data_IF_392014433100
#
_entry.id   IF_392014433100
#
_cell.length_a   1.000
_cell.length_b   1.000
_cell.length_c   1.000
_cell.angle_alpha   90.00
_cell.angle_beta   90.00
_cell.angle_gamma   90.00
#
_symmetry.space_group_name_H-M   'P 1'
#
loop_
_entity.id
_entity.type
_entity.pdbx_description
1 polymer ?
#
# COMPACT_ATOMS: atom_id res chain seq x y z
N UNK A 1 -15.16 -13.98 -26.54
CA UNK A 1 -14.77 -13.25 -25.97
C UNK A 1 -14.69 -13.30 -24.80
N UNK A 2 -14.05 -13.64 -23.63
CA UNK A 2 -14.66 -13.47 -22.68
C UNK A 2 -14.68 -12.23 -22.40
N UNK A 3 -15.85 -11.67 -21.40
CA UNK A 3 -16.12 -10.86 -20.37
C UNK A 3 -15.72 -10.39 -19.37
N UNK A 4 -15.00 -9.49 -19.47
CA UNK A 4 -14.29 -9.09 -17.95
C UNK A 4 -15.07 -8.40 -17.41
N UNK A 5 -15.55 -8.47 -16.48
CA UNK A 5 -16.44 -7.29 -15.44
C UNK A 5 -15.04 -7.11 -14.44
N UNK A 6 -15.54 -5.49 -14.57
CA UNK A 6 -14.32 -4.60 -13.04
C UNK A 6 -15.35 -3.98 -12.02
N UNK A 7 -15.31 -4.34 -10.69
CA UNK A 7 -16.18 -3.55 -9.99
C UNK A 7 -15.17 -2.16 -9.36
N UNK A 8 -15.41 -1.41 -9.93
CA UNK A 8 -14.61 0.02 -9.37
C UNK A 8 -14.44 0.32 -8.18
N UNK A 9 -16.00 0.13 -7.42
CA UNK A 9 -16.33 -0.08 -5.75
C UNK A 9 -14.79 -0.99 -5.23
N UNK A 10 -14.59 -2.27 -5.83
CA UNK A 10 -14.01 -2.81 -4.87
C UNK A 10 -12.02 -2.28 -5.22
N UNK A 11 -11.91 -1.86 -6.63
CA UNK A 11 -10.76 -1.01 -6.54
C UNK A 11 -10.15 -0.43 -5.33
N UNK A 12 -11.86 1.04 -5.06
CA UNK A 12 -11.31 2.01 -4.47
C UNK A 12 -11.32 1.41 -2.96
N UNK A 13 -12.43 0.54 -2.75
CA UNK A 13 -12.08 -0.02 -1.10
C UNK A 13 -10.87 -0.47 -0.83
N UNK A 14 -10.23 -1.56 -1.98
CA UNK A 14 -8.85 -1.93 -2.01
C UNK A 14 -7.41 -0.66 -1.83
N UNK A 15 -7.91 0.29 -2.40
CA UNK A 15 -7.13 1.62 -2.68
C UNK A 15 -7.05 2.03 -1.42
N UNK A 16 -8.19 1.94 -0.88
CA UNK A 16 -8.49 2.67 0.81
C UNK A 16 -7.57 1.51 1.66
N UNK A 17 -7.67 0.40 2.07
CA UNK A 17 -7.19 -0.61 2.89
C UNK A 17 -5.79 -0.71 2.41
N UNK A 18 -5.28 -1.01 1.22
CA UNK A 18 -3.74 0.06 1.31
C UNK A 18 -3.49 1.20 1.97
N UNK A 19 -3.86 1.93 1.62
CA UNK A 19 -3.53 3.49 2.63
C UNK A 19 -3.47 3.52 3.85
N UNK A 20 -4.30 2.80 4.00
CA UNK A 20 -3.97 2.45 5.56
C UNK A 20 -3.56 1.27 6.35
N UNK A 21 -2.93 0.42 5.85
CA UNK A 21 -1.96 -0.12 5.69
C UNK A 21 -0.88 0.16 5.40
N UNK A 22 -0.39 0.97 5.02
CA UNK A 22 0.62 1.75 4.42
C UNK A 22 1.27 2.85 5.79
N UNK A 23 0.21 3.45 6.36
CA UNK A 23 0.11 4.62 7.24
C UNK A 23 0.20 3.90 8.74
N UNK A 24 -0.41 2.43 9.35
CA UNK A 24 -0.05 1.72 10.17
C UNK A 24 1.35 0.87 10.43
N UNK A 25 2.26 0.97 8.94
CA UNK A 25 3.80 0.01 8.44
C UNK A 25 4.22 1.33 8.82
N UNK A 26 4.22 2.87 8.13
CA UNK A 26 5.24 3.54 8.38
C UNK A 26 5.14 4.05 9.91
N UNK A 27 4.19 4.07 10.46
CA UNK A 27 3.90 4.58 12.32
C UNK A 27 4.89 3.34 13.11
N UNK A 28 4.59 2.18 12.52
CA UNK A 28 5.85 0.85 13.04
C UNK A 28 6.61 1.17 12.68
N UNK A 29 7.50 1.14 12.03
CA UNK A 29 8.72 1.84 11.33
C UNK A 29 9.15 3.08 12.45
N UNK A 30 8.72 3.54 12.52
CA UNK A 30 9.00 4.90 13.64
C UNK A 30 8.99 4.26 14.69
N UNK A 31 8.06 3.39 15.36
CA UNK A 31 8.10 3.10 16.63
C UNK A 31 9.47 2.39 17.00
N UNK A 32 9.67 1.33 15.57
CA UNK A 32 10.87 0.09 15.79
C UNK A 32 11.92 1.11 15.91
N UNK A 33 12.33 2.45 14.73
CA UNK A 33 13.77 2.96 14.56
C UNK A 33 13.61 3.41 16.14
N UNK A 34 12.24 4.26 17.01
CA UNK A 34 12.61 4.53 18.31
C UNK A 34 13.33 3.62 20.01
N UNK A 35 12.74 2.16 19.28
CA UNK A 35 13.25 1.42 20.24
C UNK A 35 14.88 1.03 19.88
N UNK A 36 15.42 1.56 20.22
CA UNK A 36 17.04 1.78 19.80
C UNK A 36 17.44 0.25 20.09
N UNK A 37 18.12 -1.03 19.74
CA UNK A 37 18.91 -1.91 20.11
C UNK A 37 19.50 -0.95 21.28
N UNK A 38 20.59 -0.34 20.72
CA UNK A 38 21.34 0.36 21.89
C UNK A 38 21.27 0.96 23.22
N UNK A 39 20.00 0.85 23.39
CA UNK A 39 19.01 0.85 24.50
C UNK A 39 18.95 0.05 25.63
N UNK A 40 19.67 -1.66 25.08
CA UNK A 40 19.81 -2.52 25.71
C UNK A 40 21.42 -3.31 26.31
N UNK A 41 22.57 -1.93 25.97
CA UNK A 41 23.95 -1.72 26.12
C UNK A 41 24.20 -1.95 27.83
N UNK A 42 23.52 -1.37 28.44
CA UNK A 42 23.71 -1.78 29.92
C UNK A 42 23.40 -3.20 30.57
N UNK A 43 22.47 -4.03 30.21
CA UNK A 43 22.05 -4.69 30.29
C UNK A 43 22.88 -6.35 29.96
N UNK A 44 23.22 -6.11 28.43
CA UNK A 44 24.47 -7.11 27.88
C UNK A 44 25.87 -6.86 28.30
N UNK A 45 25.86 -5.85 28.55
CA UNK A 45 27.39 -5.56 29.41
C UNK A 45 28.56 -6.06 28.26
N UNK A 46 29.78 -6.04 28.75
CA UNK A 46 30.95 -6.19 27.34
C UNK A 46 30.81 -8.04 26.79
N UNK A 47 29.99 -8.97 27.16
CA UNK A 47 29.77 -10.55 27.07
C UNK A 47 29.12 -10.07 25.98
N UNK A 48 27.84 -9.81 25.63
CA UNK A 48 26.60 -9.69 25.01
C UNK A 48 27.32 -8.62 23.85
N UNK A 49 28.30 -7.91 23.77
CA UNK A 49 28.53 -7.26 22.89
C UNK A 49 28.67 -7.64 21.34
N UNK A 50 29.33 -8.75 21.10
CA UNK A 50 28.55 -9.52 19.79
C UNK A 50 27.17 -9.47 19.39
N UNK A 51 26.56 -10.08 20.26
CA UNK A 51 24.77 -10.46 19.85
C UNK A 51 24.44 -9.33 20.10
N UNK A 52 25.08 -7.94 20.55
CA UNK A 52 24.06 -6.55 20.35
C UNK A 52 24.35 -5.97 19.30
N UNK A 53 25.57 -6.29 18.60
CA UNK A 53 26.23 -5.73 17.26
C UNK A 53 25.09 -6.28 16.28
N UNK A 54 24.95 -7.47 16.22
CA UNK A 54 24.17 -8.47 15.31
C UNK A 54 22.55 -8.22 15.15
N UNK A 55 22.18 -7.85 16.85
CA UNK A 55 20.69 -7.40 16.78
C UNK A 55 20.50 -5.80 16.08
N UNK A 56 21.48 -5.23 16.45
CA UNK A 56 21.55 -3.78 16.33
C UNK A 56 21.32 -3.46 14.31
N UNK A 57 21.74 -4.60 13.59
CA UNK A 57 22.33 -4.75 12.39
C UNK A 57 21.01 -5.36 11.63
N UNK A 58 20.46 -6.75 12.84
CA UNK A 58 19.00 -7.20 12.20
C UNK A 58 18.21 -6.09 12.52
N UNK A 59 17.81 -5.39 13.13
CA UNK A 59 16.93 -4.49 13.60
C UNK A 59 16.99 -3.49 12.46
N UNK A 60 18.47 -3.08 12.28
CA UNK A 60 18.34 -1.74 11.20
C UNK A 60 17.68 -2.22 9.54
N UNK A 61 17.33 -3.85 9.32
CA UNK A 61 16.97 -4.13 8.64
C UNK A 61 15.73 -4.12 8.41
N UNK A 62 15.77 -4.73 9.63
CA UNK A 62 14.06 -4.61 10.16
C UNK A 62 13.47 -3.33 10.18
N UNK A 63 13.82 -2.28 10.11
CA UNK A 63 13.07 -0.81 10.69
C UNK A 63 12.88 -0.52 8.60
N UNK A 64 14.28 -0.68 8.16
CA UNK A 64 13.83 -0.67 6.49
C UNK A 64 13.09 -1.34 5.58
N UNK A 65 12.70 -2.63 5.84
CA UNK A 65 11.78 -2.96 5.40
C UNK A 65 10.58 -2.74 5.76
N UNK A 66 10.23 -2.22 7.05
CA UNK A 66 8.93 -1.87 7.56
C UNK A 66 8.74 -0.78 6.23
N UNK A 67 9.73 0.17 6.68
CA UNK A 67 9.55 1.02 5.45
C UNK A 67 9.15 1.32 3.69
N UNK A 68 10.37 0.24 3.03
CA UNK A 68 9.62 -0.25 1.86
C UNK A 68 8.65 -0.81 1.45
N UNK A 69 7.93 -1.77 2.68
CA UNK A 69 6.78 -2.15 2.85
C UNK A 69 6.17 -1.61 2.67
N UNK A 70 5.89 -0.39 3.31
CA UNK A 70 4.66 0.96 3.45
C UNK A 70 4.94 1.50 2.27
N UNK A 71 6.16 2.09 1.40
CA UNK A 71 5.91 2.46 -0.23
C UNK A 71 5.55 1.60 -0.63
N UNK A 72 5.57 0.30 -1.04
CA UNK A 72 4.95 -0.52 -1.78
C UNK A 72 3.24 -0.45 -1.49
N UNK A 73 3.02 -0.27 -0.36
CA UNK A 73 1.23 -0.25 -0.35
C UNK A 73 0.92 1.21 -0.77
N UNK A 74 1.56 2.10 -0.59
CA UNK A 74 1.27 3.25 -1.22
C UNK A 74 1.46 3.22 -3.07
N UNK A 75 2.40 2.61 -3.41
CA UNK A 75 2.48 2.77 -5.14
C UNK A 75 0.91 2.07 -5.36
N UNK A 76 0.70 0.90 -4.80
CA UNK A 76 -0.60 -0.14 -4.97
C UNK A 76 -2.20 0.75 -4.70
N UNK A 77 -1.88 1.42 -3.71
CA UNK A 77 -3.07 1.85 -3.53
C UNK A 77 -3.04 3.49 -3.91
N UNK A 78 -2.25 4.34 -5.21
CA UNK A 78 -2.21 4.89 -6.03
C UNK A 78 -2.24 4.20 -7.56
N UNK A 79 -2.24 3.16 -7.74
CA UNK A 79 -1.88 2.35 -8.67
C UNK A 79 -3.67 2.02 -9.15
N UNK A 80 -4.27 1.15 -8.09
CA UNK A 80 -5.65 0.59 -7.75
C UNK A 80 -6.63 1.97 -7.81
N UNK A 81 -6.32 3.31 -7.26
CA UNK A 81 -7.28 4.19 -7.55
C UNK A 81 -6.98 4.75 -8.35
N UNK A 82 -5.93 4.54 -8.79
CA UNK A 82 -5.69 5.58 -10.82
C UNK A 82 -6.56 4.79 -11.33
N UNK A 83 -6.38 2.83 -11.70
CA UNK A 83 -7.13 2.53 -12.11
C UNK A 83 -8.69 2.60 -12.22
N UNK A 84 -8.93 2.65 -10.64
CA UNK A 84 -11.02 2.67 -9.94
C UNK A 84 -11.69 3.87 -11.25
N UNK A 85 -11.04 5.09 -11.35
CA UNK A 85 -11.09 6.67 -11.89
C UNK A 85 -11.07 6.37 -13.16
N UNK A 86 -10.22 5.28 -13.93
CA UNK A 86 -10.32 5.19 -15.49
C UNK A 86 -11.55 4.71 -15.71
N UNK A 87 -11.64 3.27 -15.03
CA UNK A 87 -12.84 2.10 -15.10
C UNK A 87 -13.94 3.09 -15.03
N UNK A 88 -14.44 3.64 -14.14
CA UNK A 88 -15.66 4.37 -14.07
C UNK A 88 -15.79 5.84 -15.23
N UNK A 89 -14.65 6.25 -15.39
CA UNK A 89 -14.77 7.72 -16.51
C UNK A 89 -15.43 6.84 -18.30
N UNK A 90 -14.27 5.39 -18.38
CA UNK A 90 -14.92 4.34 -19.28
C UNK A 90 -16.31 4.20 -19.85
N UNK A 91 -16.77 3.77 -18.54
CA UNK A 91 -18.33 3.31 -18.47
C UNK A 91 -18.92 4.35 -18.15
N UNK A 92 -19.07 5.35 -17.79
CA UNK A 92 -19.81 6.77 -18.13
C UNK A 92 -19.92 6.87 -20.23
N UNK A 93 -18.60 7.18 -20.45
CA UNK A 93 -18.91 7.32 -21.80
C UNK A 93 -19.09 6.62 -22.61
N UNK A 94 -18.67 5.06 -22.12
CA UNK A 94 -19.39 4.06 -22.98
C UNK A 94 -21.08 3.85 -23.23
N UNK A 95 -21.50 4.22 -21.65
CA UNK A 95 -22.75 4.39 -21.47
C UNK A 95 -23.38 5.46 -22.12
N UNK A 96 -22.68 6.88 -22.33
CA UNK A 96 -23.22 7.78 -23.22
C UNK A 96 -23.59 7.80 -24.31
N UNK A 97 -22.59 6.85 -25.21
CA UNK A 97 -22.36 6.70 -26.33
C UNK A 97 -23.94 5.78 -26.87
N UNK A 98 -23.93 4.79 -25.95
CA UNK A 98 -24.52 3.83 -26.10
C UNK A 98 -26.28 4.56 -26.30
N UNK A 99 -26.57 5.42 -25.45
CA UNK A 99 -28.13 6.44 -25.10
C UNK A 99 -27.90 6.93 -26.23
N UNK A 100 -26.94 7.22 -26.81
CA UNK A 100 -26.89 8.54 -27.87
C UNK A 100 -27.62 7.37 -29.02
N UNK A 101 -26.86 6.17 -29.60
CA UNK A 101 -27.11 5.38 -30.33
C UNK A 101 -28.30 4.71 -30.25
N UNK A 102 -29.07 4.65 -28.88
CA UNK A 102 -30.34 3.73 -29.24
C UNK A 102 -31.20 5.11 -29.39
N UNK A 103 -30.90 6.21 -28.86
CA UNK A 103 -31.96 7.64 -29.58
C UNK A 103 -32.16 7.21 -30.82
N UNK A 104 -30.89 7.27 -31.59
CA UNK A 104 -31.00 7.61 -33.13
C UNK A 104 -31.40 6.53 -33.56
N UNK A 105 -31.38 5.15 -33.03
CA UNK A 105 -32.11 4.04 -33.53
C UNK A 105 -33.85 3.81 -33.71
N UNK A 106 -34.03 5.26 -32.67
CA UNK A 106 -36.01 4.84 -32.36
C UNK A 106 -36.66 6.54 -32.82
N UNK A 107 -35.38 7.04 -33.70
CA UNK A 107 -36.08 8.26 -34.42
C UNK A 107 -36.04 7.82 -35.78
#
# INVERSE_FOLDING_TARGET
MHRISIHSDGLCGYAATTALLCADLAAAAGRAAAAAPELLAPAFGLIGADFLGAYTAAHGTHVTTLSELSAVLAAMSSATGTASTAYTAHDVAYAATLRTAAKESIA
#
